data_IF_473137325600
#
_entry.id   IF_473137325600
#
_cell.length_a   1.000
_cell.length_b   1.000
_cell.length_c   1.000
_cell.angle_alpha   90.00
_cell.angle_beta   90.00
_cell.angle_gamma   90.00
#
_symmetry.space_group_name_H-M   'P 1'
#
loop_
_entity.id
_entity.type
_entity.pdbx_description
1 polymer ?
#
# COMPACT_ATOMS: atom_id res chain seq x y z
N UNK A 1 -6.85 31.67 65.35
CA UNK A 1 -7.85 32.14 64.36
C UNK A 1 -7.74 33.55 63.87
N UNK A 2 -7.24 34.48 64.93
CA UNK A 2 -6.94 35.75 64.59
C UNK A 2 -5.51 36.38 63.82
N UNK A 3 -4.78 35.10 63.79
CA UNK A 3 -3.35 35.50 62.91
C UNK A 3 -3.63 35.44 61.59
N UNK A 4 -4.63 34.60 60.83
CA UNK A 4 -4.96 34.33 59.45
C UNK A 4 -5.69 35.73 59.04
N UNK A 5 -6.97 36.44 60.06
CA UNK A 5 -7.27 37.79 60.01
C UNK A 5 -6.29 38.72 59.59
N UNK A 6 -5.41 38.94 60.68
CA UNK A 6 -4.67 39.91 60.46
C UNK A 6 -3.45 39.89 59.52
N UNK A 7 -2.92 38.98 59.00
CA UNK A 7 -2.07 38.33 57.63
C UNK A 7 -2.82 39.17 56.01
N UNK A 8 -4.14 38.69 56.96
CA UNK A 8 -5.10 39.11 55.27
C UNK A 8 -5.21 40.45 55.75
N UNK A 9 -6.02 40.37 56.41
CA UNK A 9 -6.11 42.40 56.00
C UNK A 9 -4.76 42.88 55.99
N UNK A 10 -3.46 42.44 56.53
CA UNK A 10 -1.98 43.19 56.07
C UNK A 10 -1.71 43.01 54.64
N UNK A 11 -1.92 42.10 53.65
CA UNK A 11 -1.48 41.91 52.82
C UNK A 11 -2.50 42.65 51.65
N UNK A 12 -3.57 42.81 52.34
CA UNK A 12 -4.79 43.75 51.42
C UNK A 12 -4.20 45.59 51.59
N UNK A 13 -3.77 45.66 52.70
CA UNK A 13 -3.29 47.45 53.02
C UNK A 13 -2.49 47.36 52.09
N UNK A 14 -1.11 46.58 51.87
CA UNK A 14 0.19 47.23 51.78
C UNK A 14 0.33 46.28 50.32
N UNK A 15 0.25 47.26 49.52
CA UNK A 15 0.61 47.26 47.74
C UNK A 15 1.63 46.63 47.18
N UNK A 16 3.27 46.82 48.12
CA UNK A 16 4.51 46.29 47.94
C UNK A 16 3.97 44.26 48.20
N UNK A 17 3.62 44.20 49.18
CA UNK A 17 3.39 42.49 49.61
C UNK A 17 2.59 41.77 48.09
N UNK A 18 1.42 42.74 47.80
CA UNK A 18 0.25 41.86 47.14
C UNK A 18 1.66 41.75 45.57
N UNK A 19 2.61 43.06 45.16
CA UNK A 19 3.21 43.30 43.72
C UNK A 19 4.15 41.50 43.63
N UNK A 20 5.07 41.26 45.44
CA UNK A 20 5.31 40.41 45.14
C UNK A 20 4.59 38.87 45.12
N UNK A 21 3.83 38.32 45.74
CA UNK A 21 2.76 37.48 45.96
C UNK A 21 2.67 37.13 43.80
N UNK A 22 2.17 38.38 43.42
CA UNK A 22 2.05 38.63 42.10
C UNK A 22 3.51 37.87 41.32
N UNK A 23 4.29 38.57 41.43
CA UNK A 23 5.77 38.32 40.81
C UNK A 23 6.07 36.59 41.13
N UNK A 24 5.80 36.07 42.52
CA UNK A 24 5.98 34.79 42.44
C UNK A 24 5.33 33.82 42.00
N UNK A 25 3.56 33.87 41.81
CA UNK A 25 2.84 33.80 41.10
C UNK A 25 2.89 33.46 39.78
N UNK A 26 3.50 35.04 38.72
CA UNK A 26 3.39 34.41 37.68
C UNK A 26 4.75 33.65 37.60
N UNK A 27 6.07 33.68 38.05
CA UNK A 27 6.74 32.93 37.81
C UNK A 27 6.87 31.05 38.01
N UNK A 28 6.18 30.96 39.25
CA UNK A 28 5.07 29.42 39.57
C UNK A 28 4.52 29.09 38.13
N UNK A 29 3.35 29.79 37.73
CA UNK A 29 2.72 29.62 36.16
C UNK A 29 3.32 29.49 35.14
N UNK A 30 4.58 29.97 34.95
CA UNK A 30 5.41 29.91 33.73
C UNK A 30 6.03 28.38 34.31
N UNK A 31 6.65 28.26 35.01
CA UNK A 31 7.47 27.00 35.21
C UNK A 31 5.98 25.77 35.03
N UNK A 32 4.90 25.64 35.57
CA UNK A 32 4.07 24.76 35.55
C UNK A 32 3.45 24.82 34.23
N UNK A 33 3.55 25.67 33.33
CA UNK A 33 3.15 25.79 32.01
C UNK A 33 3.79 25.20 30.98
N UNK A 34 5.63 25.35 31.10
CA UNK A 34 6.60 24.73 30.51
C UNK A 34 6.19 23.10 30.88
N UNK A 35 6.68 22.81 31.48
CA UNK A 35 6.42 21.33 32.42
C UNK A 35 5.16 20.85 31.68
N UNK A 36 4.21 20.99 32.18
CA UNK A 36 2.96 20.70 31.48
C UNK A 36 2.89 20.36 29.64
N UNK A 37 3.43 21.25 29.09
CA UNK A 37 3.50 21.59 27.25
C UNK A 37 4.25 20.10 27.30
N UNK A 38 6.00 20.19 27.95
CA UNK A 38 6.80 19.23 27.48
C UNK A 38 6.02 17.86 27.91
N UNK A 39 5.52 17.80 29.19
CA UNK A 39 5.30 16.30 29.34
C UNK A 39 3.61 16.14 28.39
N UNK A 40 2.96 16.75 28.37
CA UNK A 40 1.71 16.40 27.25
C UNK A 40 2.49 16.10 25.79
N UNK A 41 3.17 16.73 25.46
CA UNK A 41 3.61 16.58 24.19
C UNK A 41 4.87 15.02 23.87
N UNK A 42 5.21 14.84 25.30
CA UNK A 42 5.70 13.58 25.32
C UNK A 42 4.87 12.46 25.38
N UNK A 43 3.76 12.44 26.15
CA UNK A 43 3.01 11.88 26.36
C UNK A 43 2.44 11.03 25.04
N UNK A 44 1.81 12.52 24.28
CA UNK A 44 1.05 12.33 23.04
C UNK A 44 2.18 11.71 21.87
N UNK A 45 2.98 12.01 21.42
CA UNK A 45 4.01 11.53 20.93
C UNK A 45 3.99 9.92 21.06
N UNK A 46 4.48 9.53 22.29
CA UNK A 46 4.77 8.06 22.63
C UNK A 46 3.40 7.64 22.35
N UNK A 47 2.21 7.84 22.60
CA UNK A 47 1.05 7.37 22.32
C UNK A 47 0.49 6.93 20.71
N UNK A 48 1.43 8.08 19.87
CA UNK A 48 1.40 8.25 18.82
C UNK A 48 2.19 6.96 17.76
N UNK A 49 3.12 6.92 18.48
CA UNK A 49 4.30 5.93 18.29
C UNK A 49 3.64 4.44 18.77
N UNK A 50 3.68 4.14 19.71
CA UNK A 50 3.38 2.90 20.24
C UNK A 50 1.85 2.26 19.80
N UNK A 51 0.74 3.05 18.93
CA UNK A 51 -0.22 1.90 18.69
C UNK A 51 -0.40 1.42 17.08
N UNK A 52 1.11 1.48 16.68
CA UNK A 52 1.23 0.75 15.79
C UNK A 52 2.28 -0.51 15.78
N UNK A 53 2.79 -0.40 16.62
CA UNK A 53 3.95 -2.03 17.06
C UNK A 53 3.54 -2.60 18.23
N UNK A 54 3.40 -3.57 18.55
CA UNK A 54 2.98 -4.53 19.63
C UNK A 54 4.20 -3.72 20.46
N UNK A 55 3.38 -4.17 21.83
CA UNK A 55 4.50 -3.87 23.06
C UNK A 55 6.25 -4.53 23.02
N UNK A 56 6.20 -5.95 22.71
CA UNK A 56 6.92 -6.95 22.75
C UNK A 56 7.16 -7.32 21.47
N UNK A 57 8.33 -7.14 21.05
CA UNK A 57 8.24 -7.71 19.43
C UNK A 57 10.02 -9.11 19.91
N UNK A 58 9.55 -10.24 19.26
CA UNK A 58 10.64 -11.30 19.24
C UNK A 58 10.72 -11.38 17.61
N UNK A 59 12.08 -10.95 17.37
CA UNK A 59 12.32 -11.25 15.89
C UNK A 59 14.02 -12.21 15.76
N UNK A 60 13.57 -13.26 14.83
CA UNK A 60 15.07 -13.85 14.24
C UNK A 60 15.97 -13.05 13.60
N UNK A 61 17.32 -12.99 14.04
CA UNK A 61 18.16 -12.77 13.35
C UNK A 61 18.69 -13.37 11.90
N UNK A 62 18.03 -14.75 11.70
CA UNK A 62 18.16 -14.62 10.60
C UNK A 62 16.93 -14.52 9.69
N UNK A 63 17.41 -14.44 7.99
CA UNK A 63 16.47 -14.02 6.86
C UNK A 63 15.30 -15.25 6.84
N UNK A 64 15.54 -16.26 7.29
CA UNK A 64 14.26 -17.57 7.31
C UNK A 64 13.73 -17.38 8.18
N UNK A 65 13.78 -16.46 8.96
CA UNK A 65 12.40 -16.33 10.49
C UNK A 65 12.32 -17.32 11.07
N UNK A 66 11.58 -17.40 11.73
CA UNK A 66 11.10 -18.32 12.70
C UNK A 66 10.21 -19.96 11.80
N UNK A 67 10.56 -20.96 11.95
CA UNK A 67 9.99 -22.01 11.18
C UNK A 67 9.30 -22.53 11.98
N UNK A 68 8.57 -22.48 12.97
CA UNK A 68 7.36 -22.67 13.74
C UNK A 68 7.09 -21.96 15.26
N UNK A 69 5.95 -20.90 14.89
CA UNK A 69 5.87 -19.51 15.25
C UNK A 69 4.82 -20.80 16.37
N UNK A 70 3.87 -21.51 16.45
CA UNK A 70 2.81 -21.69 17.09
C UNK A 70 3.33 -22.41 18.13
N UNK A 71 4.57 -23.32 18.14
CA UNK A 71 5.76 -23.80 19.20
C UNK A 71 5.97 -22.93 19.97
N UNK A 72 6.63 -21.81 19.47
CA UNK A 72 7.18 -20.78 20.39
C UNK A 72 6.43 -19.94 20.98
N UNK A 73 5.25 -19.75 20.32
CA UNK A 73 4.00 -18.90 20.96
C UNK A 73 3.86 -19.70 22.40
N UNK A 74 3.59 -21.13 22.14
CA UNK A 74 3.35 -22.30 22.69
C UNK A 74 4.26 -22.25 24.74
N UNK A 75 5.83 -22.01 24.19
CA UNK A 75 6.66 -21.68 24.85
C UNK A 75 6.41 -20.66 25.60
N UNK A 76 6.06 -19.71 25.27
CA UNK A 76 5.78 -18.31 25.64
C UNK A 76 4.94 -18.22 26.49
N UNK A 77 3.38 -18.65 26.12
CA UNK A 77 2.42 -19.08 27.28
C UNK A 77 3.02 -19.54 28.36
N UNK A 78 3.95 -20.38 28.42
CA UNK A 78 3.90 -21.88 29.32
C UNK A 78 4.81 -20.68 30.62
N UNK A 79 5.54 -19.81 30.10
CA UNK A 79 6.16 -18.87 30.80
C UNK A 79 5.22 -17.56 31.87
N UNK A 80 4.59 -17.38 30.60
CA UNK A 80 4.08 -15.74 30.97
C UNK A 80 2.84 -15.48 30.71
N UNK A 81 1.74 -17.01 29.92
CA UNK A 81 0.52 -16.69 29.95
C UNK A 81 -0.46 -16.14 30.45
N UNK A 82 0.11 -15.62 31.79
CA UNK A 82 -1.45 -15.03 32.70
C UNK A 82 -1.05 -13.60 32.13
N UNK A 83 0.29 -12.73 32.11
CA UNK A 83 0.58 -11.59 31.63
C UNK A 83 0.14 -10.73 30.05
N UNK A 84 -0.27 -11.96 29.21
CA UNK A 84 -0.39 -11.91 28.00
C UNK A 84 -1.70 -11.80 27.77
N UNK A 85 -2.06 -10.73 26.80
CA UNK A 85 -3.52 -10.67 26.70
C UNK A 85 -3.87 -11.45 25.44
N UNK A 86 -2.79 -11.16 24.78
CA UNK A 86 -2.81 -11.88 22.95
C UNK A 86 -1.06 -11.51 22.28
N UNK A 87 -1.51 -12.68 21.34
CA UNK A 87 0.19 -12.69 20.48
C UNK A 87 -0.42 -13.24 19.25
N UNK A 88 0.04 -12.40 17.79
CA UNK A 88 0.25 -13.12 16.79
C UNK A 88 1.54 -13.25 16.09
N UNK A 89 1.75 -14.00 14.95
CA UNK A 89 2.82 -14.34 14.22
C UNK A 89 2.82 -13.47 13.32
N UNK A 90 3.68 -12.82 12.89
CA UNK A 90 4.31 -11.35 11.59
C UNK A 90 5.47 -11.90 11.54
N UNK A 91 5.16 -11.67 9.48
CA UNK A 91 6.40 -11.69 8.79
C UNK A 91 6.68 -9.99 8.34
N UNK A 92 7.99 -9.68 8.27
CA UNK A 92 8.46 -8.36 8.14
C UNK A 92 9.52 -8.46 7.24
N UNK A 93 8.79 -8.27 5.62
CA UNK A 93 10.24 -8.17 4.61
C UNK A 93 10.07 -6.19 3.88
N UNK A 94 11.27 -6.13 4.01
CA UNK A 94 11.70 -5.06 3.10
C UNK A 94 10.80 -5.58 1.09
N UNK A 95 10.17 -4.88 0.37
CA UNK A 95 9.23 -5.24 -0.63
C UNK A 95 9.24 -3.42 -1.49
N UNK A 96 9.04 -3.59 -2.91
CA UNK A 96 9.07 -2.52 -3.36
C UNK A 96 7.30 -2.66 -3.84
N UNK A 97 6.75 -1.31 -3.95
CA UNK A 97 4.98 -1.42 -4.40
C UNK A 97 5.33 -0.59 -5.54
N UNK A 98 4.84 -1.05 -6.38
CA UNK A 98 4.33 -0.80 -7.87
C UNK A 98 3.34 -0.50 -8.27
N UNK A 99 2.46 0.37 -8.70
CA UNK A 99 1.23 0.28 -9.49
C UNK A 99 0.95 1.50 -10.72
N UNK A 100 0.29 1.80 -11.20
CA UNK A 100 -0.58 2.13 -12.40
C UNK A 100 -1.03 3.62 -12.41
N UNK A 101 -0.33 5.04 -12.29
CA UNK A 101 -1.58 5.97 -12.41
C UNK A 101 -1.29 6.49 -13.62
N UNK A 102 -2.48 6.71 -14.43
CA UNK A 102 -2.45 6.61 -15.84
C UNK A 102 -1.85 6.16 -16.89
N UNK A 103 -0.49 6.83 -17.41
CA UNK A 103 0.48 6.20 -18.41
C UNK A 103 1.73 5.84 -17.21
N UNK A 104 1.38 6.44 -16.00
CA UNK A 104 3.16 6.89 -16.00
C UNK A 104 2.98 5.45 -14.31
N UNK A 105 4.01 4.94 -14.52
CA UNK A 105 4.40 3.82 -12.78
C UNK A 105 4.87 4.44 -11.76
N UNK A 106 4.62 4.44 -10.48
CA UNK A 106 4.87 4.67 -9.43
C UNK A 106 5.41 3.97 -8.75
N UNK A 107 6.71 3.75 -7.94
CA UNK A 107 7.24 2.99 -7.56
C UNK A 107 7.65 3.57 -5.87
N UNK A 108 7.40 2.58 -4.81
CA UNK A 108 7.75 3.27 -3.45
C UNK A 108 8.51 2.13 -2.65
N UNK A 109 9.31 2.25 -1.97
CA UNK A 109 9.77 1.44 -1.20
C UNK A 109 8.95 1.38 -0.06
N UNK A 110 8.53 0.10 0.13
CA UNK A 110 7.31 -0.36 1.63
C UNK A 110 7.98 -1.45 2.42
N UNK A 111 7.38 -2.06 3.69
CA UNK A 111 7.93 -2.78 4.56
C UNK A 111 6.63 -3.40 4.34
N UNK A 112 6.93 -4.77 3.38
CA UNK A 112 5.78 -5.52 3.73
C UNK A 112 5.49 -6.13 4.90
N UNK A 113 4.30 -5.99 5.72
CA UNK A 113 4.09 -6.78 6.83
C UNK A 113 3.12 -7.90 6.30
N UNK A 114 3.10 -8.96 6.87
CA UNK A 114 2.53 -10.30 6.70
C UNK A 114 1.55 -10.41 8.01
N UNK A 115 0.54 -10.56 8.06
CA UNK A 115 -0.05 -10.17 9.61
C UNK A 115 -1.38 -11.66 9.34
N UNK A 116 -1.75 -12.03 10.51
CA UNK A 116 -2.71 -13.05 10.68
C UNK A 116 -4.04 -11.98 10.70
N UNK A 117 -5.06 -11.92 9.96
CA UNK A 117 -6.54 -11.77 10.25
C UNK A 117 -7.20 -11.38 11.47
N UNK A 118 -6.97 -12.46 12.22
CA UNK A 118 -7.95 -13.10 13.12
C UNK A 118 -7.44 -12.63 14.91
N UNK A 119 -5.93 -12.47 14.63
CA UNK A 119 -5.00 -12.53 15.91
C UNK A 119 -4.65 -11.20 16.21
N UNK A 120 -4.04 -9.90 14.96
CA UNK A 120 -3.26 -9.23 14.53
C UNK A 120 -4.30 -7.64 15.06
N UNK A 121 -5.74 -7.36 15.30
CA UNK A 121 -5.92 -6.79 15.70
C UNK A 121 -6.45 -7.09 17.03
N UNK A 122 -6.14 -8.05 17.83
CA UNK A 122 -6.37 -8.18 19.65
C UNK A 122 -4.85 -8.05 20.19
N UNK A 123 -3.93 -8.05 19.29
CA UNK A 123 -2.39 -8.21 19.85
C UNK A 123 -1.82 -6.44 19.39
N UNK A 124 -2.48 -5.69 18.49
CA UNK A 124 -2.40 -4.02 18.16
C UNK A 124 -3.25 -3.23 17.67
N UNK A 125 -3.11 -2.00 17.83
CA UNK A 125 -4.16 -1.17 17.55
C UNK A 125 -4.37 -1.20 16.15
N UNK A 126 -3.63 -1.81 15.60
CA UNK A 126 -4.05 -1.87 13.50
C UNK A 126 -5.39 -1.50 13.55
N UNK A 127 -6.47 -2.44 13.52
CA UNK A 127 -7.86 -2.29 13.29
C UNK A 127 -8.45 -1.19 13.52
N UNK A 128 -8.27 -0.58 15.07
CA UNK A 128 -9.00 0.68 15.09
C UNK A 128 -8.78 1.97 13.93
N UNK A 129 -7.33 1.84 13.17
CA UNK A 129 -7.07 2.34 12.24
C UNK A 129 -7.38 2.25 10.51
N UNK A 130 -8.22 1.29 10.40
CA UNK A 130 -8.85 0.79 9.12
C UNK A 130 -9.47 2.14 8.85
N UNK A 131 -10.03 2.06 7.53
CA UNK A 131 -10.99 3.00 6.96
C UNK A 131 -12.23 2.56 6.86
N UNK A 132 -12.28 0.97 6.74
CA UNK A 132 -13.55 -0.01 6.73
C UNK A 132 -14.10 -0.19 7.92
N UNK A 133 -15.78 0.45 8.31
CA UNK A 133 -16.24 0.45 9.24
C UNK A 133 -15.92 -1.68 10.10
N UNK A 134 -16.28 -2.11 9.28
CA UNK A 134 -16.39 -3.29 9.11
C UNK A 134 -15.28 -4.21 9.50
N UNK A 135 -14.45 -3.56 8.89
CA UNK A 135 -12.77 -3.95 9.22
C UNK A 135 -12.52 -3.53 10.66
N UNK A 136 -12.42 -2.78 11.02
CA UNK A 136 -12.10 -2.33 12.56
C UNK A 136 -12.75 -3.44 13.48
N UNK A 137 -14.02 -3.85 13.48
CA UNK A 137 -14.63 -4.71 13.98
C UNK A 137 -13.58 -5.84 14.17
N UNK A 138 -13.59 -6.40 12.74
CA UNK A 138 -12.82 -7.66 12.20
C UNK A 138 -12.25 -7.62 11.18
N UNK A 139 -11.18 -7.65 10.86
CA UNK A 139 -10.07 -7.26 9.46
C UNK A 139 -10.73 -8.82 8.85
N UNK A 140 -10.68 -8.22 7.54
CA UNK A 140 -10.80 -9.30 6.57
C UNK A 140 -9.59 -8.95 5.13
N UNK A 141 -9.23 -9.19 5.10
CA UNK A 141 -8.39 -9.68 3.74
C UNK A 141 -9.14 -9.44 2.12
N UNK A 142 -10.60 -9.49 2.11
CA UNK A 142 -11.78 -9.62 1.42
C UNK A 142 -12.01 -7.84 0.77
N UNK A 143 -11.86 -8.08 -0.42
CA UNK A 143 -12.44 -6.20 -0.66
C UNK A 143 -14.44 -6.59 -0.64
N UNK A 144 -14.13 -5.14 0.20
CA UNK A 144 -15.69 -5.09 0.61
C UNK A 144 -16.26 -4.17 -0.26
N UNK A 145 -17.81 -3.93 -0.71
CA UNK A 145 -18.66 -3.68 -1.47
C UNK A 145 -18.68 -2.20 -1.58
N UNK A 146 -18.51 -1.19 -0.51
CA UNK A 146 -17.90 0.17 -0.34
C UNK A 146 -18.61 0.52 1.12
N UNK A 147 -18.40 1.73 1.11
CA UNK A 147 -19.03 2.14 2.15
C UNK A 147 -18.10 2.29 3.22
N UNK A 148 -16.67 2.97 2.40
CA UNK A 148 -15.17 3.42 3.53
C UNK A 148 -15.33 4.63 3.69
N UNK A 149 -15.06 5.29 4.68
CA UNK A 149 -15.38 6.64 5.52
C UNK A 149 -14.36 7.48 4.26
N UNK A 150 -15.49 8.42 4.42
CA UNK A 150 -15.03 9.80 3.62
C UNK A 150 -14.19 10.94 4.07
N UNK A 151 -14.86 11.10 5.86
CA UNK A 151 -14.24 11.88 6.72
C UNK A 151 -12.87 11.31 7.23
N UNK A 152 -11.93 12.22 7.39
CA UNK A 152 -10.76 12.10 7.81
C UNK A 152 -10.75 11.70 8.92
N UNK A 153 -10.37 10.99 9.92
CA UNK A 153 -10.16 10.64 11.70
C UNK A 153 -10.11 11.90 12.25
N UNK A 154 -9.01 12.76 11.44
CA UNK A 154 -8.43 13.93 12.53
C UNK A 154 -8.58 14.94 11.83
N UNK A 155 -9.98 15.23 10.68
CA UNK A 155 -10.48 15.87 10.30
C UNK A 155 -10.82 17.07 11.57
N UNK A 156 -10.12 18.69 10.81
CA UNK A 156 -11.03 19.44 11.53
C UNK A 156 -12.02 20.09 10.84
N UNK A 157 -12.97 20.77 11.60
CA UNK A 157 -14.33 21.72 11.29
C UNK A 157 -13.95 22.38 9.41
N UNK A 158 -14.21 21.52 8.20
CA UNK A 158 -14.61 22.26 7.59
C UNK A 158 -13.58 21.63 6.36
N UNK A 159 -12.75 20.36 7.30
CA UNK A 159 -11.80 19.54 5.83
C UNK A 159 -12.41 18.80 4.61
N UNK A 160 -11.98 18.84 3.20
CA UNK A 160 -12.74 18.60 1.98
C UNK A 160 -13.50 16.71 2.31
N UNK A 161 -14.20 16.48 1.90
CA UNK A 161 -14.67 15.63 2.07
C UNK A 161 -13.94 14.55 1.07
N UNK A 162 -14.14 13.07 1.46
CA UNK A 162 -12.97 12.35 -0.11
C UNK A 162 -14.22 11.44 -0.25
N UNK A 163 -14.84 11.96 -1.62
CA UNK A 163 -15.60 11.34 -1.81
C UNK A 163 -15.55 10.48 -2.59
N UNK A 164 -14.39 10.06 -2.82
CA UNK A 164 -13.82 9.12 -4.05
C UNK A 164 -13.65 7.78 -3.29
N UNK A 165 -13.83 7.77 -1.73
CA UNK A 165 -13.63 7.16 -1.77
C UNK A 165 -14.95 5.88 -1.06
N UNK A 166 -15.86 7.01 -1.02
CA UNK A 166 -17.74 6.13 -1.05
C UNK A 166 -17.72 5.15 -1.95
N UNK A 167 -17.36 5.14 -3.57
CA UNK A 167 -17.43 4.16 -4.34
C UNK A 167 -16.48 3.20 -4.03
N UNK A 168 -15.44 3.16 -3.35
CA UNK A 168 -14.34 2.24 -3.61
C UNK A 168 -14.93 0.75 -3.02
N UNK A 169 -14.23 -0.26 -3.68
CA UNK A 169 -14.18 -1.61 -3.33
C UNK A 169 -14.83 -2.33 -4.63
N UNK A 170 -16.15 -3.36 -4.51
CA UNK A 170 -16.10 -3.72 -5.70
C UNK A 170 -16.99 -3.06 -6.73
N UNK A 171 -17.77 -1.94 -6.08
CA UNK A 171 -18.55 -0.97 -7.34
C UNK A 171 -17.25 -0.31 -7.93
N UNK A 172 -16.72 0.48 -7.37
CA UNK A 172 -15.57 1.06 -7.85
C UNK A 172 -14.87 -0.36 -8.68
N UNK A 173 -14.11 -1.37 -8.30
CA UNK A 173 -13.53 -2.33 -9.23
C UNK A 173 -14.30 -2.26 -10.54
N UNK A 174 -15.68 -2.96 -10.31
CA UNK A 174 -16.51 -3.36 -11.37
C UNK A 174 -16.77 -2.02 -12.41
N UNK A 175 -16.75 -1.25 -12.12
CA UNK A 175 -17.31 0.01 -13.01
C UNK A 175 -15.77 0.69 -13.75
N UNK A 176 -14.47 0.57 -12.96
CA UNK A 176 -13.19 0.39 -13.71
C UNK A 176 -12.96 -0.46 -14.89
N UNK A 177 -12.99 -1.19 -14.71
CA UNK A 177 -12.62 -3.05 -15.27
C UNK A 177 -14.19 -3.00 -16.36
N UNK A 178 -15.50 -2.41 -16.13
CA UNK A 178 -16.37 -2.59 -17.06
C UNK A 178 -15.53 -1.12 -18.20
N UNK A 179 -15.20 -0.54 -17.89
CA UNK A 179 -14.88 0.85 -18.57
C UNK A 179 -13.56 0.47 -19.77
N UNK A 180 -13.09 -0.25 -19.19
CA UNK A 180 -11.27 -0.61 -19.31
C UNK A 180 -11.81 -1.39 -20.28
N UNK A 181 -12.56 -2.80 -20.37
CA UNK A 181 -12.84 -3.65 -20.76
C UNK A 181 -13.63 -2.94 -22.56
N UNK A 182 -15.06 -2.55 -22.54
CA UNK A 182 -15.52 -1.15 -23.45
C UNK A 182 -14.49 -0.62 -24.42
N UNK A 183 -13.49 0.28 -23.91
CA UNK A 183 -12.92 0.93 -24.66
C UNK A 183 -11.97 -0.18 -25.04
N UNK A 184 -11.43 -0.79 -24.68
CA UNK A 184 -10.32 -2.27 -25.41
C UNK A 184 -10.93 -2.89 -27.17
N UNK A 185 -12.57 -2.83 -26.89
CA UNK A 185 -13.55 -3.66 -27.54
C UNK A 185 -13.76 -2.77 -28.61
N UNK A 186 -13.95 -1.22 -28.26
CA UNK A 186 -13.76 -0.08 -29.29
C UNK A 186 -12.61 0.02 -30.21
N UNK A 187 -11.69 0.10 -29.25
CA UNK A 187 -10.07 0.06 -30.44
C UNK A 187 -10.25 -1.15 -30.61
N UNK A 188 -10.44 -1.79 -30.84
CA UNK A 188 -10.03 -3.28 -31.42
C UNK A 188 -11.24 -3.07 -32.87
N UNK A 189 -12.35 -2.78 -32.29
CA UNK A 189 -13.29 -2.39 -33.85
C UNK A 189 -12.47 -1.35 -34.54
N UNK A 190 -12.19 0.35 -34.34
CA UNK A 190 -11.53 0.79 -34.93
C UNK A 190 -10.39 0.45 -35.86
N UNK A 191 -9.36 -0.83 -35.12
CA UNK A 191 -8.20 -1.03 -35.53
C UNK A 191 -8.90 -1.77 -36.48
N UNK A 192 -9.79 -3.02 -36.45
CA UNK A 192 -10.42 -3.98 -37.76
C UNK A 192 -10.95 -3.03 -38.86
N UNK A 193 -11.51 -1.83 -38.58
CA UNK A 193 -12.27 -1.31 -39.63
C UNK A 193 -11.58 -0.26 -40.36
N UNK A 194 -10.17 -0.33 -40.50
CA UNK A 194 -8.89 0.60 -41.01
C UNK A 194 -9.07 1.90 -40.53
N UNK A 195 -9.60 2.09 -39.71
CA UNK A 195 -9.99 4.34 -39.59
C UNK A 195 -8.93 4.46 -38.69
N UNK A 196 -8.07 5.40 -38.85
CA UNK A 196 -6.90 6.24 -37.60
C UNK A 196 -8.12 6.56 -36.81
N UNK A 197 -7.84 6.61 -35.65
CA UNK A 197 -8.22 7.83 -34.46
C UNK A 197 -8.56 9.12 -34.91
N UNK A 198 -10.04 9.57 -35.17
CA UNK A 198 -9.94 11.08 -35.31
C UNK A 198 -9.45 11.73 -34.34
N UNK A 199 -8.48 12.48 -34.14
CA UNK A 199 -7.96 13.59 -33.08
C UNK A 199 -8.98 14.63 -33.38
N UNK A 200 -10.12 14.20 -32.25
CA UNK A 200 -11.51 15.28 -31.83
C UNK A 200 -10.32 15.81 -30.88
N UNK A 201 -10.78 17.21 -31.30
CA UNK A 201 -10.69 18.68 -30.49
C UNK A 201 -11.52 18.29 -29.38
N UNK A 202 -11.05 18.10 -28.06
CA UNK A 202 -11.63 18.19 -26.71
C UNK A 202 -11.31 20.16 -25.95
N UNK A 203 -13.04 20.44 -26.55
CA UNK A 203 -12.74 22.55 -26.28
C UNK A 203 -11.91 22.71 -25.20
N UNK A 204 -11.83 24.05 -25.76
CA UNK A 204 -11.37 25.26 -24.56
C UNK A 204 -11.66 25.51 -23.28
N UNK A 205 -11.28 25.03 -21.91
CA UNK A 205 -11.30 24.88 -20.71
C UNK A 205 -10.22 25.38 -19.48
N UNK A 206 -9.80 26.11 -19.78
CA UNK A 206 -9.18 26.80 -19.27
C UNK A 206 -7.56 25.73 -18.16
N UNK A 207 -6.86 25.60 -18.41
CA UNK A 207 -5.44 24.49 -17.72
C UNK A 207 -4.65 25.72 -17.77
N UNK A 208 -4.00 25.70 -16.23
CA UNK A 208 -3.28 26.58 -15.84
C UNK A 208 -2.32 26.37 -16.90
N UNK A 209 -1.04 27.52 -17.26
CA UNK A 209 -0.07 28.04 -17.78
C UNK A 209 1.31 27.61 -16.82
N UNK A 210 1.82 26.17 -17.62
CA UNK A 210 3.27 25.88 -16.83
C UNK A 210 4.14 27.43 -16.91
N UNK A 211 4.64 27.64 -15.46
CA UNK A 211 5.28 28.19 -14.69
C UNK A 211 6.62 28.55 -15.84
N UNK A 212 7.04 29.78 -16.32
CA UNK A 212 8.08 29.71 -17.12
C UNK A 212 9.17 29.97 -16.83
N UNK A 213 10.40 29.06 -16.57
CA UNK A 213 11.36 29.13 -15.91
C UNK A 213 12.53 30.23 -16.66
N UNK A 214 12.74 30.97 -15.30
CA UNK A 214 13.31 32.06 -15.53
C UNK A 214 14.95 31.85 -15.76
N UNK A 215 15.35 32.29 -17.13
CA UNK A 215 16.94 32.39 -17.49
C UNK A 215 17.60 32.56 -16.43
N UNK A 216 19.18 31.56 -16.17
CA UNK A 216 20.15 32.20 -15.62
C UNK A 216 21.54 32.14 -16.81
N UNK A 217 22.43 33.23 -16.88
CA UNK A 217 23.48 33.38 -17.72
C UNK A 217 24.69 33.78 -17.13
N UNK A 218 24.80 32.40 -18.14
CA UNK A 218 26.85 33.05 -18.36
C UNK A 218 27.75 31.28 -17.42
N UNK A 219 28.27 30.49 -17.93
CA UNK A 219 29.75 30.50 -17.88
C UNK A 219 30.27 29.38 -18.50
N UNK A 220 31.02 29.18 -19.77
CA UNK A 220 32.60 28.99 -20.20
C UNK A 220 32.92 27.23 -19.94
N UNK A 221 32.27 26.83 -20.95
CA UNK A 221 34.04 25.84 -21.46
C UNK A 221 34.68 24.96 -20.49
N UNK A 222 34.60 23.44 -20.68
CA UNK A 222 36.06 22.91 -21.36
C UNK A 222 35.29 21.66 -22.16
N UNK A 223 36.16 21.04 -22.73
CA UNK A 223 35.73 19.86 -23.06
C UNK A 223 36.81 18.58 -22.32
N UNK A 224 36.16 17.60 -22.47
CA UNK A 224 37.00 16.23 -22.11
C UNK A 224 36.23 15.04 -22.10
N UNK A 225 36.46 14.36 -23.47
CA UNK A 225 35.14 13.12 -24.05
C UNK A 225 35.86 12.06 -22.87
N UNK A 226 34.87 11.21 -23.00
CA UNK A 226 35.04 9.61 -22.53
C UNK A 226 33.85 8.96 -23.61
N UNK A 227 34.49 8.20 -24.69
CA UNK A 227 34.34 7.03 -25.25
C UNK A 227 32.99 6.27 -24.57
N UNK A 228 31.73 5.94 -25.29
CA UNK A 228 30.49 5.30 -24.93
C UNK A 228 31.40 3.90 -25.92
N UNK A 229 31.08 2.89 -25.21
CA UNK A 229 31.49 1.65 -25.87
C UNK A 229 30.36 0.80 -26.67
N UNK A 230 30.40 0.45 -27.75
CA UNK A 230 29.20 0.14 -28.51
C UNK A 230 28.38 -1.60 -27.87
N UNK A 231 27.50 -1.31 -28.43
CA UNK A 231 26.15 -2.54 -27.83
C UNK A 231 26.99 -3.93 -28.54
N UNK A 232 27.15 -4.69 -27.17
CA UNK A 232 27.23 -6.55 -27.54
C UNK A 232 25.75 -6.57 -28.71
N UNK A 233 26.44 -7.24 -29.61
CA UNK A 233 25.21 -7.90 -30.24
C UNK A 233 24.89 -8.86 -29.70
N UNK A 234 23.67 -9.43 -29.10
CA UNK A 234 23.10 -11.04 -28.82
C UNK A 234 22.83 -11.84 -29.98
N UNK A 235 23.95 -12.82 -30.12
CA UNK A 235 23.83 -13.75 -31.06
C UNK A 235 22.15 -14.20 -30.78
N UNK A 236 21.53 -14.14 -32.22
CA UNK A 236 19.94 -15.13 -32.07
C UNK A 236 20.44 -16.32 -32.40
N UNK A 237 20.65 -17.16 -31.15
CA UNK A 237 20.50 -18.23 -31.32
C UNK A 237 19.31 -19.67 -32.36
N UNK A 238 19.06 -19.55 -33.06
CA UNK A 238 18.29 -20.19 -34.10
C UNK A 238 18.06 -21.89 -33.36
N UNK A 239 16.09 -21.77 -33.42
CA UNK A 239 16.19 -23.30 -33.07
C UNK A 239 16.58 -24.24 -33.52
N UNK A 240 16.84 -25.64 -32.81
CA UNK A 240 17.70 -26.64 -33.83
C UNK A 240 16.43 -27.61 -35.19
N UNK A 241 16.64 -27.35 -36.31
CA UNK A 241 16.03 -28.03 -37.45
C UNK A 241 16.30 -29.55 -37.12
N UNK A 242 14.99 -30.05 -36.24
CA UNK A 242 14.52 -31.39 -36.48
C UNK A 242 14.82 -32.06 -38.10
N UNK A 243 15.81 -33.20 -38.60
CA UNK A 243 16.13 -34.07 -39.01
C UNK A 243 14.98 -34.89 -39.07
N UNK A 244 14.28 -35.40 -40.19
CA UNK A 244 13.21 -36.53 -40.25
C UNK A 244 14.18 -37.69 -40.29
N UNK A 245 13.34 -38.43 -39.52
CA UNK A 245 14.31 -39.90 -39.31
C UNK A 245 13.40 -40.62 -40.47
N UNK A 246 14.15 -41.71 -41.80
CA UNK A 246 13.21 -42.20 -43.00
C UNK A 246 12.78 -43.48 -42.12
N UNK A 247 11.69 -43.29 -42.30
CA UNK A 247 10.69 -44.76 -41.89
C UNK A 247 10.45 -45.87 -42.70
N UNK A 248 11.18 -46.74 -42.57
CA UNK A 248 10.98 -48.66 -43.33
C UNK A 248 9.55 -48.34 -43.69
N UNK A 249 9.46 -48.13 -45.10
CA UNK A 249 8.30 -49.48 -45.27
C UNK A 249 8.14 -50.82 -45.07
N UNK A 250 7.21 -51.44 -44.58
CA UNK A 250 7.14 -53.22 -45.07
C UNK A 250 5.51 -52.99 -45.25
N UNK A 251 5.76 -53.18 -46.39
CA UNK A 251 4.33 -53.89 -47.15
C UNK A 251 3.74 -55.06 -46.32
N UNK A 252 2.74 -54.83 -46.24
CA UNK A 252 1.67 -56.36 -46.12
C UNK A 252 0.54 -56.03 -46.69
N UNK A 253 -0.34 -56.70 -47.65
CA UNK A 253 -1.44 -56.73 -48.67
C UNK A 253 -2.60 -57.12 -47.89
N UNK A 254 -3.80 -56.52 -47.06
CA UNK A 254 -4.92 -57.21 -46.78
C UNK A 254 -5.81 -56.44 -46.42
N UNK A 255 -7.22 -56.05 -47.72
CA UNK A 255 -8.39 -56.08 -47.71
C UNK A 255 -8.50 -54.15 -47.14
N UNK A 256 -9.42 -53.93 -48.01
CA UNK A 256 -10.22 -52.60 -47.83
C UNK A 256 -11.48 -53.05 -46.86
N UNK A 257 -10.82 -51.93 -45.82
CA UNK A 257 -12.11 -51.81 -44.65
C UNK A 257 -12.19 -50.22 -44.41
N UNK A 258 -13.30 -49.34 -44.45
CA UNK A 258 -13.55 -48.35 -44.77
C UNK A 258 -13.05 -47.24 -42.81
N UNK A 259 -11.72 -46.77 -43.38
CA UNK A 259 -11.10 -46.02 -41.56
C UNK A 259 -11.44 -44.80 -41.83
N UNK A 260 -13.00 -44.47 -41.22
CA UNK A 260 -12.59 -43.09 -40.55
C UNK A 260 -11.61 -41.97 -39.68
N UNK A 261 -11.50 -41.44 -40.65
CA UNK A 261 -9.77 -40.39 -39.98
C UNK A 261 -10.03 -39.96 -38.67
N UNK A 262 -9.90 -40.57 -37.28
CA UNK A 262 -9.60 -40.42 -36.16
C UNK A 262 -8.55 -38.95 -35.82
N UNK A 263 -8.96 -37.77 -35.87
CA UNK A 263 -8.03 -36.83 -35.32
C UNK A 263 -7.06 -37.22 -34.75
N UNK A 264 -5.95 -36.62 -34.46
CA UNK A 264 -5.31 -37.39 -33.07
C UNK A 264 -5.28 -36.57 -31.69
N UNK A 265 -6.32 -37.29 -31.20
CA UNK A 265 -6.63 -36.51 -30.04
C UNK A 265 -5.15 -36.51 -28.61
N UNK A 266 -5.24 -35.69 -28.38
CA UNK A 266 -3.79 -35.41 -28.14
C UNK A 266 -4.18 -35.86 -26.28
N UNK A 267 -3.07 -36.77 -25.78
CA UNK A 267 -3.69 -37.09 -24.35
C UNK A 267 -3.33 -36.49 -23.27
N UNK A 268 -2.76 -35.34 -23.64
CA UNK A 268 -2.00 -34.12 -22.97
C UNK A 268 -3.26 -33.23 -22.52
N UNK A 269 -4.16 -33.14 -23.43
CA UNK A 269 -5.38 -32.40 -23.24
C UNK A 269 -5.91 -32.14 -21.91
N UNK A 270 -6.12 -33.44 -21.24
CA UNK A 270 -6.52 -33.47 -19.82
C UNK A 270 -5.95 -33.62 -19.05
N UNK A 271 -4.38 -33.13 -18.71
CA UNK A 271 -3.61 -32.57 -17.85
C UNK A 271 -3.24 -31.18 -18.46
N UNK A 272 -3.90 -30.34 -19.24
CA UNK A 272 -3.63 -28.93 -19.34
C UNK A 272 -3.64 -27.99 -17.90
N UNK A 273 -2.81 -27.72 -17.30
CA UNK A 273 -3.23 -26.78 -16.57
C UNK A 273 -4.86 -26.22 -16.55
N UNK A 274 -5.93 -26.35 -16.24
CA UNK A 274 -7.06 -25.31 -16.21
C UNK A 274 -6.73 -23.82 -15.93
N UNK A 275 -5.88 -23.11 -16.92
CA UNK A 275 -5.13 -21.76 -16.73
C UNK A 275 -6.96 -21.21 -16.45
N UNK A 276 -7.62 -20.89 -15.59
CA UNK A 276 -8.83 -20.39 -15.18
C UNK A 276 -8.53 -18.91 -15.61
N UNK A 277 -9.15 -18.20 -16.47
CA UNK A 277 -8.71 -17.10 -17.10
C UNK A 277 -9.25 -16.00 -15.50
N UNK A 278 -8.49 -14.97 -14.99
CA UNK A 278 -8.62 -14.44 -14.07
C UNK A 278 -9.39 -13.41 -14.52
N UNK A 279 -10.77 -13.27 -14.00
CA UNK A 279 -11.53 -12.08 -14.71
C UNK A 279 -11.45 -11.08 -13.67
N UNK A 280 -10.93 -9.54 -13.58
CA UNK A 280 -10.67 -8.87 -12.54
C UNK A 280 -11.85 -8.05 -12.23
N UNK A 281 -12.77 -8.39 -12.90
CA UNK A 281 -14.37 -7.78 -12.59
C UNK A 281 -14.86 -8.76 -11.36
N UNK A 282 -14.35 -9.55 -11.35
CA UNK A 282 -15.01 -11.17 -10.43
C UNK A 282 -14.24 -11.17 -9.77
N UNK A 283 -13.04 -11.58 -9.56
CA UNK A 283 -12.00 -12.16 -8.87
C UNK A 283 -10.91 -10.88 -8.47
N UNK A 284 -10.20 -11.27 -7.07
CA UNK A 284 -9.29 -10.61 -6.36
C UNK A 284 -7.97 -11.04 -5.95
N UNK A 285 -7.19 -10.76 -6.39
CA UNK A 285 -6.09 -10.86 -5.67
C UNK A 285 -5.52 -11.25 -4.39
N UNK A 286 -4.78 -11.71 -3.46
CA UNK A 286 -4.53 -12.08 -2.18
C UNK A 286 -4.67 -10.04 -1.68
N UNK A 287 -5.73 -9.86 -1.04
CA UNK A 287 -5.58 -8.42 0.09
C UNK A 287 -4.70 -8.11 0.58
N UNK A 288 -4.19 -6.96 -0.06
CA UNK A 288 -3.33 -5.43 0.67
C UNK A 288 -4.25 -4.86 1.26
N UNK A 289 -3.50 -4.06 2.81
CA UNK A 289 -3.92 -2.97 3.28
C UNK A 289 -2.55 -1.94 3.35
N UNK A 290 -3.10 -1.20 2.54
CA UNK A 290 -1.86 -0.45 2.27
C UNK A 290 -1.78 1.62 2.99
N UNK A 291 -0.98 1.71 3.66
CA UNK A 291 -0.98 2.95 4.35
C UNK A 291 -1.39 4.56 3.69
N UNK A 292 -2.54 4.97 3.72
CA UNK A 292 -3.24 6.08 3.30
C UNK A 292 -2.47 7.16 2.42
N UNK A 293 -0.79 7.38 3.38
CA UNK A 293 -0.11 8.10 2.40
C UNK A 293 0.69 7.72 0.57
N UNK A 294 0.54 6.51 1.26
CA UNK A 294 1.27 5.58 -0.33
C UNK A 294 0.53 5.76 -1.22
N UNK A 295 -0.77 5.58 -1.03
CA UNK A 295 -2.07 5.91 -1.77
C UNK A 295 -2.88 7.03 -2.26
N UNK A 296 -2.66 8.62 -1.88
CA UNK A 296 -3.26 9.36 -1.69
C UNK A 296 -1.29 10.94 -1.90
N UNK A 297 -2.07 11.86 -2.43
CA UNK A 297 -1.32 13.23 -2.68
C UNK A 297 -2.07 14.41 -2.31
N UNK A 298 -2.14 15.39 -0.87
CA UNK A 298 -2.55 16.61 -0.75
C UNK A 298 -2.10 17.56 -1.77
N UNK A 299 -3.29 18.01 -2.42
CA UNK A 299 -3.38 19.31 -3.08
C UNK A 299 -3.20 20.64 -2.42
N UNK A 300 -2.87 21.60 -3.23
CA UNK A 300 -2.56 22.71 -2.48
C UNK A 300 -4.18 23.83 -2.14
N UNK A 301 -5.24 22.99 -2.43
CA UNK A 301 -6.49 23.24 -2.07
C UNK A 301 -7.00 22.77 -0.80
N UNK A 302 -6.11 21.82 -0.17
CA UNK A 302 -5.94 20.93 0.89
C UNK A 302 -7.04 19.78 0.45
N UNK A 303 -7.61 19.34 -0.78
CA UNK A 303 -8.42 18.01 -1.05
C UNK A 303 -6.85 17.06 -1.08
N UNK A 304 -7.23 15.65 -0.85
CA UNK A 304 -6.55 14.46 -1.51
C UNK A 304 -6.77 13.76 -2.50
N UNK A 305 -5.85 13.80 -3.85
CA UNK A 305 -6.25 13.08 -4.94
C UNK A 305 -5.43 11.27 -4.26
N UNK A 306 -6.33 10.94 -4.70
CA UNK A 306 -6.07 9.13 -4.45
C UNK A 306 -5.51 8.86 -5.84
N UNK A 307 -4.16 8.40 -5.64
CA UNK A 307 -3.87 7.74 -6.91
C UNK A 307 -4.00 6.24 -7.29
N UNK A 308 -3.96 5.66 -6.24
CA UNK A 308 -4.97 4.43 -6.12
C UNK A 308 -6.16 3.86 -5.35
N UNK A 309 -6.94 3.18 -4.92
CA UNK A 309 -8.29 3.03 -3.97
C UNK A 309 -8.54 1.64 -3.95
N UNK A 310 -9.37 1.43 -3.25
CA UNK A 310 -9.49 -0.03 -2.58
C UNK A 310 -10.78 -0.39 -3.55
N UNK A 311 -10.08 -1.85 -4.49
CA UNK A 311 -10.26 -2.48 -5.27
C UNK A 311 -9.42 -2.08 -6.68
N UNK A 312 -8.05 -1.60 -6.35
CA UNK A 312 -7.13 -1.80 -7.90
C UNK A 312 -6.27 -2.61 -7.03
N UNK A 313 -5.36 -2.83 -7.96
CA UNK A 313 -4.55 -4.29 -8.47
C UNK A 313 -2.84 -3.76 -8.28
N UNK A 314 -2.03 -3.84 -7.08
CA UNK A 314 -0.95 -3.42 -7.11
C UNK A 314 0.03 -4.14 -6.94
N UNK A 315 1.46 -4.03 -7.74
CA UNK A 315 2.32 -5.45 -7.71
C UNK A 315 3.50 -5.03 -6.42
N UNK A 316 3.84 -5.96 -5.68
CA UNK A 316 4.90 -5.96 -4.52
C UNK A 316 5.57 -6.67 -5.34
N UNK A 317 7.18 -6.36 -5.08
CA UNK A 317 8.59 -7.39 -5.36
C UNK A 317 9.21 -7.50 -3.99
N UNK A 318 9.51 -8.54 -3.50
CA UNK A 318 9.69 -8.80 -2.21
C UNK A 318 10.74 -9.95 -2.71
N UNK A 319 11.99 -10.06 -1.56
CA UNK A 319 12.86 -11.30 -1.74
C UNK A 319 12.15 -12.73 -1.01
N UNK A 320 12.53 -13.65 -1.58
CA UNK A 320 11.62 -14.86 -1.15
C UNK A 320 12.65 -15.27 0.16
N UNK A 321 12.28 -16.35 1.10
CA UNK A 321 12.80 -17.21 2.10
C UNK A 321 14.08 -18.14 1.62
N UNK A 322 14.34 -18.03 -0.25
CA UNK A 322 15.26 -18.81 -0.57
C UNK A 322 16.98 -18.66 -0.49
N UNK A 323 17.79 -19.33 0.08
CA UNK A 323 19.05 -19.08 0.32
C UNK A 323 20.06 -19.56 -1.63
N UNK A 324 20.72 -18.85 -2.00
CA UNK A 324 20.06 -17.16 -1.81
C UNK A 324 19.09 -16.65 -1.80
N UNK A 325 18.89 -15.41 -1.85
CA UNK A 325 16.96 -14.80 -1.89
C UNK A 325 17.07 -14.33 -3.30
N UNK A 326 16.00 -14.71 -3.41
CA UNK A 326 15.62 -14.31 -4.96
C UNK A 326 14.50 -12.90 -5.08
N UNK A 327 14.26 -12.09 -5.76
CA UNK A 327 13.38 -11.21 -5.81
C UNK A 327 11.95 -12.07 -6.24
N UNK A 328 10.82 -12.21 -6.42
CA UNK A 328 9.98 -12.25 -6.44
C UNK A 328 8.63 -11.67 -6.71
N UNK A 329 8.17 -11.59 -7.66
CA UNK A 329 6.53 -10.02 -7.99
C UNK A 329 5.66 -11.10 -7.62
N UNK A 330 4.72 -10.31 -7.02
CA UNK A 330 3.10 -10.99 -6.78
C UNK A 330 2.26 -9.72 -6.74
N UNK A 331 1.07 -9.98 -7.01
CA UNK A 331 0.19 -8.65 -7.32
C UNK A 331 -0.90 -9.22 -6.19
N UNK A 332 -1.42 -8.02 -5.74
CA UNK A 332 -2.39 -8.00 -4.68
C UNK A 332 -3.39 -6.75 -4.86
N UNK A 333 -4.43 -7.24 -4.45
CA UNK A 333 -5.95 -6.59 -4.51
C UNK A 333 -6.04 -5.49 -3.30
N UNK A 334 -5.67 -4.01 -3.49
CA UNK A 334 -5.70 -2.82 -2.29
C UNK A 334 -7.21 -3.70 -1.77
N UNK A 335 -7.66 -3.74 -0.57
CA UNK A 335 -9.04 -3.85 0.10
C UNK A 335 -8.95 -2.84 1.26
N UNK A 336 -7.80 -2.71 1.58
CA UNK A 336 -9.03 -1.07 2.78
C UNK A 336 -7.58 -0.43 2.67
N UNK A 337 -7.87 1.23 3.20
CA UNK A 337 -6.21 1.68 3.70
C UNK A 337 -6.15 1.74 5.67
N UNK A 338 -4.91 2.03 5.70
CA UNK A 338 -4.59 1.75 7.35
C UNK A 338 -4.46 3.84 7.29
N UNK A 339 -5.09 4.05 8.20
CA UNK A 339 -4.83 5.67 8.49
C UNK A 339 -4.31 6.19 9.78
N UNK A 340 -3.40 5.98 10.02
CA UNK A 340 -3.01 6.19 11.57
C UNK A 340 -2.75 7.77 11.52
N UNK A 341 -2.88 8.29 12.95
CA UNK A 341 -2.68 9.86 13.31
C UNK A 341 -1.66 10.37 13.35
N UNK A 342 -0.51 9.43 12.28
CA UNK A 342 0.71 9.83 12.00
C UNK A 342 1.08 9.98 10.28
N UNK A 343 -0.39 9.12 9.65
CA UNK A 343 -0.20 9.11 8.01
C UNK A 343 0.46 9.99 7.22
N UNK A 344 0.48 11.10 7.74
CA UNK A 344 1.35 11.80 6.97
C UNK A 344 3.19 12.05 7.00
N UNK A 345 3.07 10.96 8.20
CA UNK A 345 4.72 10.55 8.40
C UNK A 345 4.83 9.29 7.80
N UNK A 346 3.91 8.36 7.58
CA UNK A 346 3.95 6.78 7.39
C UNK A 346 4.51 6.77 5.71
N UNK A 347 4.72 7.49 5.24
CA UNK A 347 5.31 7.31 3.71
C UNK A 347 6.49 6.75 3.41
#
# INVERSE_FOLDING_TARGET
>A
MYKLLLCWRYLRTRYIALASIISVTLGVATMIVVNSVMEGFSVEMQSRMQGILSDIVVESHSASGFYDPDRLMEQIRGVAGDQIEAMTPTVHVPAMLSYRYGETWMTHPVQLIGIDADTQSLASDFGKYLLHPENREQMSFELRNGGYDTQQANAGPGSPDRSELASAGWQYRRQRYGRERQQREWLEQLEHSGQPPASEHAGHGDAPRPIREAHRPGADASSRGAVVPASAEIATVAPPTATPIPVSDTTNDGEAGNVQAIAPSDPFAAVAPMISEYDPEQETSPGAVLGIALASYRLPDGRELFLTRPGDDVKLTFPNAGTPPRAVDARFTVVDFYESKMSEYDA
#
